data_IF_919533522237
#
_entry.id   IF_919533522237
#
_cell.length_a   1.000
_cell.length_b   1.000
_cell.length_c   1.000
_cell.angle_alpha   90.00
_cell.angle_beta   90.00
_cell.angle_gamma   90.00
#
_symmetry.space_group_name_H-M   'P 1'
#
loop_
_entity.id
_entity.type
_entity.pdbx_description
1 polymer ?
#
# COMPACT_ATOMS: atom_id res chain seq x y z
N UNK A 1 -1.18 -12.38 -46.23
CA UNK A 1 -0.44 -13.71 -45.24
C UNK A 1 1.02 -13.48 -45.07
N UNK A 2 0.96 -12.48 -43.55
CA UNK A 2 2.57 -12.01 -43.08
C UNK A 2 2.15 -12.78 -41.57
N UNK A 3 2.86 -13.20 -41.40
CA UNK A 3 3.87 -14.00 -40.09
C UNK A 3 4.09 -13.18 -38.96
N UNK A 4 2.89 -13.24 -38.09
CA UNK A 4 3.37 -12.60 -36.73
C UNK A 4 4.44 -13.38 -36.38
N UNK A 5 5.78 -12.68 -36.30
CA UNK A 5 6.83 -13.60 -35.37
C UNK A 5 6.39 -13.26 -33.91
N UNK A 6 6.44 -14.24 -33.43
CA UNK A 6 6.31 -14.01 -32.00
C UNK A 6 7.27 -14.00 -31.25
N UNK A 7 7.40 -12.70 -30.65
CA UNK A 7 8.46 -12.55 -30.04
C UNK A 7 8.78 -13.08 -28.86
N UNK A 8 9.49 -13.39 -28.81
CA UNK A 8 10.25 -14.97 -27.66
C UNK A 8 10.95 -13.72 -26.48
N UNK A 9 10.95 -13.37 -25.64
CA UNK A 9 10.94 -12.70 -24.66
C UNK A 9 12.63 -13.20 -24.63
N UNK A 10 14.00 -11.92 -24.85
CA UNK A 10 15.33 -11.98 -25.05
C UNK A 10 15.34 -12.86 -23.69
N UNK A 11 16.27 -13.27 -22.91
CA UNK A 11 16.97 -13.87 -22.11
C UNK A 11 18.47 -12.92 -21.46
N UNK A 12 17.52 -12.17 -21.29
CA UNK A 12 19.03 -10.65 -20.91
C UNK A 12 19.94 -11.58 -20.01
N UNK A 13 21.28 -11.74 -20.09
CA UNK A 13 22.40 -12.31 -19.33
C UNK A 13 22.59 -11.01 -18.72
N UNK A 14 22.10 -10.47 -17.28
CA UNK A 14 23.48 -9.36 -16.24
C UNK A 14 23.92 -10.62 -15.69
N UNK A 15 24.94 -10.62 -14.92
CA UNK A 15 26.26 -10.90 -14.21
C UNK A 15 25.00 -11.08 -12.56
N UNK A 16 24.41 -12.20 -13.16
CA UNK A 16 23.35 -13.19 -12.04
C UNK A 16 23.81 -13.30 -10.67
N UNK A 17 25.19 -13.37 -10.38
CA UNK A 17 25.71 -13.79 -8.76
C UNK A 17 25.91 -12.52 -7.75
N UNK A 18 26.09 -11.18 -8.92
CA UNK A 18 26.58 -10.05 -7.56
C UNK A 18 25.35 -9.57 -7.77
N UNK A 19 24.27 -9.43 -8.30
CA UNK A 19 22.84 -9.13 -8.37
C UNK A 19 22.40 -9.86 -7.00
N UNK A 20 22.20 -11.17 -7.32
CA UNK A 20 21.35 -12.23 -6.51
C UNK A 20 22.13 -11.73 -4.83
N UNK A 21 23.30 -12.42 -4.87
CA UNK A 21 23.76 -11.70 -3.42
C UNK A 21 23.29 -10.37 -2.41
N UNK A 22 23.47 -9.83 -3.23
CA UNK A 22 23.21 -8.33 -2.89
C UNK A 22 21.81 -8.16 -2.65
N UNK A 23 20.75 -8.57 -3.57
CA UNK A 23 19.17 -8.95 -3.16
C UNK A 23 18.89 -9.90 -1.95
N UNK A 24 19.86 -10.88 -1.83
CA UNK A 24 19.42 -11.85 -0.73
C UNK A 24 20.12 -11.42 0.88
N UNK A 25 21.07 -10.42 0.65
CA UNK A 25 21.36 -9.61 2.14
C UNK A 25 20.20 -8.66 1.71
N UNK A 26 19.55 -7.92 1.51
CA UNK A 26 18.63 -6.73 1.84
C UNK A 26 17.24 -7.28 1.99
N UNK A 27 17.27 -8.48 1.35
CA UNK A 27 15.21 -9.16 2.18
C UNK A 27 15.85 -9.86 3.25
N UNK A 28 17.35 -10.33 3.69
CA UNK A 28 17.83 -10.69 5.46
C UNK A 28 17.71 -9.74 6.09
N UNK A 29 17.81 -8.67 5.82
CA UNK A 29 18.09 -7.58 6.94
C UNK A 29 16.41 -6.95 7.05
N UNK A 30 15.29 -7.11 6.25
CA UNK A 30 14.25 -7.26 6.77
C UNK A 30 13.47 -7.75 7.93
N UNK A 31 13.90 -8.39 8.56
CA UNK A 31 13.87 -9.44 9.55
C UNK A 31 14.78 -9.47 11.01
N UNK A 32 15.52 -8.06 10.62
CA UNK A 32 15.99 -8.26 12.44
C UNK A 32 14.95 -7.93 13.24
N UNK A 33 14.86 -8.41 14.47
CA UNK A 33 13.93 -8.11 15.36
C UNK A 33 14.61 -6.77 16.70
N UNK A 34 13.68 -5.89 16.91
CA UNK A 34 13.90 -4.95 17.58
C UNK A 34 13.57 -5.33 19.26
N UNK A 35 13.91 -4.33 20.00
CA UNK A 35 14.08 -4.41 21.45
C UNK A 35 12.88 -4.50 21.96
N UNK A 36 11.83 -5.78 22.44
CA UNK A 36 10.46 -5.30 22.67
C UNK A 36 10.54 -4.84 24.04
N UNK A 37 11.40 -4.91 25.22
CA UNK A 37 11.13 -4.45 26.24
C UNK A 37 11.26 -2.61 26.26
N UNK A 38 11.87 -1.82 24.95
CA UNK A 38 11.97 -0.94 24.39
C UNK A 38 10.32 -0.67 24.14
N UNK A 39 10.06 -1.29 23.26
CA UNK A 39 8.20 -1.17 22.93
C UNK A 39 7.24 -1.07 24.17
N UNK A 40 7.42 -2.24 24.91
CA UNK A 40 7.08 -2.22 25.72
C UNK A 40 6.73 -1.27 26.96
N UNK A 41 8.04 -0.38 27.21
CA UNK A 41 7.72 0.64 27.83
C UNK A 41 7.14 1.65 27.29
N UNK A 42 6.73 2.10 25.98
CA UNK A 42 5.84 3.48 25.57
C UNK A 42 4.38 3.08 26.57
N UNK A 43 3.68 4.53 26.20
CA UNK A 43 2.68 4.55 26.79
C UNK A 43 1.46 3.95 25.42
N UNK A 44 0.13 3.54 25.75
CA UNK A 44 -0.32 2.66 25.05
C UNK A 44 -1.95 3.70 24.31
N UNK A 45 -2.69 3.09 24.35
CA UNK A 45 -2.16 2.37 22.77
C UNK A 45 -1.76 3.81 21.76
N UNK A 46 -0.11 3.21 21.32
CA UNK A 46 0.34 3.83 20.41
C UNK A 46 0.72 2.47 19.15
N UNK A 47 1.03 3.39 17.62
CA UNK A 47 1.86 3.20 16.63
C UNK A 47 2.96 3.49 16.89
N UNK A 48 3.90 2.73 16.31
CA UNK A 48 5.22 2.45 16.46
C UNK A 48 5.84 2.25 14.41
N UNK A 49 6.73 3.23 14.41
CA UNK A 49 6.83 2.71 12.78
C UNK A 49 8.75 2.57 13.11
N UNK A 50 9.32 2.24 12.69
CA UNK A 50 10.90 1.29 12.82
C UNK A 50 11.39 1.96 11.25
N UNK A 51 12.26 3.05 11.15
CA UNK A 51 13.06 3.62 10.70
C UNK A 51 14.15 2.24 9.76
N UNK A 52 14.52 2.01 10.53
CA UNK A 52 15.64 0.71 10.36
C UNK A 52 14.86 -0.30 9.51
N UNK A 53 13.90 -0.91 9.39
CA UNK A 53 12.63 -1.69 8.67
C UNK A 53 12.32 -1.21 7.70
N UNK A 54 11.67 0.55 7.81
CA UNK A 54 11.68 0.97 6.60
C UNK A 54 12.42 1.37 5.19
N UNK A 55 13.82 1.79 6.16
CA UNK A 55 15.26 1.98 5.23
C UNK A 55 15.16 0.67 4.71
N UNK A 56 15.10 -0.57 5.08
CA UNK A 56 15.71 -1.60 4.34
C UNK A 56 14.33 -1.80 3.05
N UNK A 57 13.34 -1.63 3.30
CA UNK A 57 12.47 -1.57 2.42
C UNK A 57 12.73 -0.96 1.07
N UNK A 58 12.90 0.56 1.52
CA UNK A 58 13.14 1.52 0.61
C UNK A 58 14.35 1.73 -0.06
N UNK A 59 15.77 0.69 0.65
CA UNK A 59 16.74 0.31 -0.44
C UNK A 59 16.28 -0.78 -1.14
N UNK A 60 15.32 -1.91 -0.69
CA UNK A 60 15.05 -3.23 -2.14
C UNK A 60 14.20 -2.08 -3.27
N UNK A 61 13.64 -1.13 -2.83
CA UNK A 61 12.54 -0.58 -3.62
C UNK A 61 13.45 0.58 -4.65
N UNK A 62 14.35 0.73 -4.36
CA UNK A 62 15.70 1.81 -5.05
C UNK A 62 16.65 1.38 -5.60
N UNK A 63 16.81 -0.69 -5.41
CA UNK A 63 17.34 -1.22 -6.21
C UNK A 63 16.53 -1.51 -7.56
N UNK A 64 15.11 -1.87 -7.46
CA UNK A 64 14.23 -1.83 -8.30
C UNK A 64 14.47 -0.86 -9.46
N UNK A 65 14.09 0.21 -8.74
CA UNK A 65 14.04 1.02 -9.27
C UNK A 65 15.42 1.48 -10.41
N UNK A 66 16.43 1.35 -9.71
CA UNK A 66 18.15 1.46 -10.50
C UNK A 66 18.19 0.06 -11.49
N UNK A 67 17.61 -0.56 -11.36
CA UNK A 67 18.03 -1.69 -12.34
C UNK A 67 17.12 -2.20 -13.08
N UNK A 68 15.83 -1.82 -12.73
CA UNK A 68 14.56 -1.70 -14.10
C UNK A 68 14.50 -0.53 -14.98
N UNK A 69 15.04 0.73 -14.47
CA UNK A 69 14.51 2.23 -14.66
C UNK A 69 13.15 2.38 -14.56
N UNK A 70 12.31 1.85 -13.54
CA UNK A 70 11.40 2.14 -13.36
C UNK A 70 11.08 2.96 -12.38
N UNK A 71 9.81 4.56 -11.92
CA UNK A 71 9.44 5.07 -10.81
C UNK A 71 8.53 4.43 -10.25
N UNK A 72 9.01 4.65 -8.71
CA UNK A 72 8.39 4.12 -8.05
C UNK A 72 7.68 5.01 -6.71
N UNK A 73 6.21 5.15 -6.62
CA UNK A 73 5.46 6.31 -6.22
C UNK A 73 4.84 5.28 -5.09
N UNK A 74 5.23 6.33 -3.74
CA UNK A 74 4.60 5.97 -2.34
C UNK A 74 3.13 5.97 -2.68
N UNK A 75 1.96 4.90 -2.85
CA UNK A 75 1.10 4.73 -2.49
C UNK A 75 0.51 4.94 -1.35
N UNK A 76 -0.09 6.64 -0.87
CA UNK A 76 -0.16 6.87 0.55
C UNK A 76 -1.64 6.87 1.30
N UNK A 77 -2.26 6.00 0.44
CA UNK A 77 -3.92 5.50 0.77
C UNK A 77 -3.53 4.32 2.07
N UNK A 78 -2.08 3.83 1.65
CA UNK A 78 -1.74 2.74 2.09
C UNK A 78 -1.00 3.24 3.89
N UNK A 79 -0.42 4.49 3.62
CA UNK A 79 0.86 5.20 4.38
C UNK A 79 1.20 6.28 4.06
N UNK A 80 0.92 7.07 5.36
CA UNK A 80 0.64 8.29 5.32
C UNK A 80 1.34 9.27 5.99
N UNK A 81 2.49 8.47 6.85
CA UNK A 81 3.18 9.12 8.00
C UNK A 81 4.32 10.08 7.22
N UNK A 82 3.80 11.22 6.73
CA UNK A 82 4.69 12.37 6.19
C UNK A 82 5.78 12.86 7.06
N UNK A 83 5.78 12.47 8.23
CA UNK A 83 7.10 12.73 8.71
C UNK A 83 7.99 12.13 8.71
N UNK A 84 8.05 11.13 7.78
CA UNK A 84 8.94 10.32 6.97
C UNK A 84 9.14 10.69 5.56
N UNK A 85 8.40 11.34 5.17
CA UNK A 85 8.35 11.49 3.44
C UNK A 85 9.64 12.17 3.47
N UNK A 86 10.41 13.34 3.46
CA UNK A 86 11.75 13.24 3.35
C UNK A 86 12.80 12.63 3.12
N UNK A 87 12.70 11.69 3.91
CA UNK A 87 13.60 10.18 4.12
C UNK A 87 13.16 9.75 2.90
N UNK A 88 11.78 9.36 2.38
CA UNK A 88 11.48 8.10 1.46
C UNK A 88 11.56 8.95 0.23
N UNK A 89 11.20 10.08 0.24
CA UNK A 89 11.83 11.45 -1.35
C UNK A 89 13.28 10.98 -1.38
N UNK A 90 14.26 10.78 -0.94
CA UNK A 90 15.66 10.26 -0.99
C UNK A 90 15.44 8.99 -1.92
N UNK A 91 14.94 8.09 -2.06
CA UNK A 91 14.62 6.53 -2.21
C UNK A 91 13.63 6.49 -3.63
N UNK A 92 12.75 6.85 -3.32
CA UNK A 92 11.13 7.07 -3.95
C UNK A 92 11.37 7.92 -5.29
N UNK A 93 10.42 7.96 -6.23
CA UNK A 93 10.22 9.01 -7.34
C UNK A 93 9.66 9.97 -7.26
N UNK A 94 8.51 9.82 -5.78
CA UNK A 94 7.17 10.21 -5.50
C UNK A 94 6.54 9.83 -4.87
N UNK A 95 5.10 10.52 -4.80
CA UNK A 95 3.74 9.89 -4.03
C UNK A 95 2.31 9.70 -5.35
N UNK A 96 1.56 8.81 -4.99
CA UNK A 96 0.24 8.94 -5.98
C UNK A 96 -0.50 8.77 -4.50
N UNK A 97 -1.65 9.52 -5.13
CA UNK A 97 -2.54 9.99 -4.07
C UNK A 97 -4.36 9.68 -4.55
N UNK A 98 -5.23 9.12 -3.94
CA UNK A 98 -6.37 8.85 -4.47
C UNK A 98 -7.38 9.72 -3.91
N UNK A 99 -7.25 11.05 -3.57
CA UNK A 99 -7.97 12.01 -3.43
C UNK A 99 -7.19 13.49 -3.39
N UNK A 100 -7.69 14.86 -3.24
CA UNK A 100 -7.11 15.72 -3.13
C UNK A 100 -6.21 16.26 -1.71
N UNK A 101 -6.81 15.93 -0.94
CA UNK A 101 -6.01 15.77 0.52
C UNK A 101 -4.80 15.12 0.44
N UNK A 102 -4.18 13.67 -0.22
CA UNK A 102 -3.84 13.13 -0.27
C UNK A 102 -3.04 13.61 -1.15
N UNK A 103 -2.88 14.31 -2.27
CA UNK A 103 -2.40 15.00 -3.76
C UNK A 103 -1.54 15.81 -2.88
N UNK A 104 -2.08 16.96 -2.03
CA UNK A 104 -1.48 18.04 -1.52
C UNK A 104 -0.53 17.67 -0.57
N UNK A 105 -0.88 16.42 0.45
CA UNK A 105 -0.19 16.04 1.13
C UNK A 105 1.26 15.68 0.76
N UNK A 106 1.33 14.82 -0.15
CA UNK A 106 2.54 14.87 -0.88
C UNK A 106 3.47 15.51 -1.50
N UNK A 107 2.61 16.45 -2.31
CA UNK A 107 3.13 17.70 -2.78
C UNK A 107 4.10 18.74 -1.95
N UNK A 108 3.55 18.97 -0.08
CA UNK A 108 3.71 19.63 0.63
C UNK A 108 4.43 19.28 1.10
N UNK A 109 4.67 18.03 1.43
CA UNK A 109 5.85 17.04 2.80
C UNK A 109 6.77 16.32 1.44
N UNK A 110 6.47 15.47 0.86
CA UNK A 110 7.34 14.77 -0.29
C UNK A 110 8.10 16.29 -1.16
N UNK A 111 7.35 16.68 -2.40
CA UNK A 111 7.96 18.06 -2.98
C UNK A 111 8.33 16.81 -4.29
N UNK A 112 8.39 15.55 -4.09
CA UNK A 112 8.55 15.18 -5.75
C UNK A 112 7.56 15.02 -6.75
N UNK A 113 7.56 13.84 -7.74
CA UNK A 113 6.44 13.57 -8.62
C UNK A 113 5.36 13.27 -7.74
N UNK A 114 4.32 13.78 -8.16
CA UNK A 114 3.05 13.26 -7.73
C UNK A 114 1.67 12.96 -8.37
N UNK A 115 1.59 11.68 -8.28
CA UNK A 115 0.54 11.75 -9.59
C UNK A 115 -0.86 11.20 -8.57
N UNK A 116 -2.34 11.18 -9.28
CA UNK A 116 -3.29 11.21 -8.64
C UNK A 116 -4.42 10.06 -9.64
N UNK A 117 -4.83 9.45 -8.76
CA UNK A 117 -6.00 8.73 -9.70
C UNK A 117 -7.14 8.32 -8.67
N UNK A 118 -8.36 8.96 -9.09
CA UNK A 118 -9.67 8.35 -8.43
C UNK A 118 -10.98 8.31 -9.22
N UNK A 119 -11.93 7.62 -8.70
CA UNK A 119 -12.86 7.00 -9.44
C UNK A 119 -13.57 8.26 -10.41
N UNK A 120 -13.62 9.18 -9.31
CA UNK A 120 -14.61 10.73 -10.41
C UNK A 120 -13.25 11.50 -9.63
N UNK A 121 -13.71 12.71 -10.15
CA UNK A 121 -13.30 14.07 -9.30
C UNK A 121 -14.21 15.19 -8.99
N UNK A 122 -14.30 15.73 -8.34
CA UNK A 122 -15.05 17.24 -8.59
C UNK A 122 -14.78 18.49 -9.12
N UNK A 123 -15.05 19.19 -9.66
CA UNK A 123 -14.75 20.10 -10.41
C UNK A 123 -13.88 21.32 -9.56
N UNK A 124 -14.54 21.52 -8.28
CA UNK A 124 -14.09 22.43 -7.29
C UNK A 124 -12.31 22.22 -7.46
N UNK A 125 -12.03 20.63 -7.09
CA UNK A 125 -10.97 19.94 -6.75
C UNK A 125 -9.81 19.91 -7.86
N UNK A 126 -9.94 19.75 -9.13
CA UNK A 126 -9.54 20.09 -10.39
C UNK A 126 -8.72 20.98 -10.55
N UNK A 127 -9.26 22.46 -10.33
CA UNK A 127 -7.91 23.76 -10.52
C UNK A 127 -6.94 23.54 -9.12
N UNK A 128 -7.38 22.70 -8.20
CA UNK A 128 -5.87 22.87 -7.27
C UNK A 128 -4.85 21.29 -7.84
N UNK A 129 -5.73 20.16 -8.14
CA UNK A 129 -4.86 19.06 -8.42
C UNK A 129 -3.90 19.21 -9.99
N UNK A 130 -4.77 20.34 -10.97
CA UNK A 130 -3.74 20.50 -11.84
C UNK A 130 -2.02 21.38 -11.33
N UNK A 131 -2.26 22.38 -10.56
CA UNK A 131 -1.33 22.89 -10.30
C UNK A 131 -0.53 21.97 -9.26
N UNK A 132 -0.80 21.12 -8.50
CA UNK A 132 -0.09 20.09 -7.38
C UNK A 132 0.29 18.82 -7.92
N UNK A 133 -0.45 18.17 -9.45
CA UNK A 133 0.17 16.99 -9.79
C UNK A 133 0.37 16.88 -10.70
N UNK A 134 2.02 15.94 -11.43
CA UNK A 134 2.23 15.97 -12.83
C UNK A 134 1.78 15.11 -13.36
N UNK A 135 0.94 14.33 -12.67
CA UNK A 135 0.05 13.03 -13.13
C UNK A 135 -1.54 12.75 -13.27
N UNK A 136 -2.58 13.07 -14.13
CA UNK A 136 -3.67 13.17 -13.66
C UNK A 136 -4.30 11.58 -14.29
N UNK A 137 -4.98 10.35 -13.71
CA UNK A 137 -5.49 9.58 -14.48
C UNK A 137 -7.45 9.31 -14.16
N UNK A 138 -7.47 9.45 -15.03
CA UNK A 138 -9.06 9.40 -15.14
C UNK A 138 -9.67 8.06 -15.34
N UNK A 139 -10.79 7.72 -14.58
CA UNK A 139 -11.38 6.36 -14.53
C UNK A 139 -12.41 6.22 -16.13
N UNK A 140 -13.08 6.91 -16.91
CA UNK A 140 -13.47 7.14 -18.28
C UNK A 140 -13.04 8.49 -18.93
N UNK A 141 -13.38 8.37 -20.15
CA UNK A 141 -13.43 8.87 -20.87
C UNK A 141 -14.40 10.05 -20.55
N UNK A 142 -15.79 9.59 -19.81
CA UNK A 142 -16.68 11.15 -19.71
C UNK A 142 -16.16 11.86 -19.01
N UNK A 143 -15.21 11.70 -17.77
CA UNK A 143 -14.30 12.37 -16.71
C UNK A 143 -13.11 13.02 -17.47
N UNK A 144 -12.48 12.49 -18.16
CA UNK A 144 -11.04 13.04 -18.97
C UNK A 144 -12.30 14.14 -19.68
N UNK A 145 -12.79 13.83 -20.94
CA UNK A 145 -13.60 14.87 -21.23
C UNK A 145 -14.28 15.98 -20.72
N UNK A 146 -14.46 16.05 -19.46
CA UNK A 146 -15.25 17.01 -18.38
C UNK A 146 -14.18 18.10 -18.15
N UNK A 147 -12.62 17.22 -17.78
CA UNK A 147 -11.95 17.94 -17.18
C UNK A 147 -10.98 18.67 -18.39
N UNK A 148 -10.39 17.78 -19.64
CA UNK A 148 -9.18 17.90 -20.52
C UNK A 148 -9.21 19.52 -20.97
N UNK A 149 -9.77 20.46 -20.40
CA UNK A 149 -9.27 22.16 -20.80
C UNK A 149 -8.73 22.19 -19.79
N UNK A 150 -8.82 21.92 -18.97
CA UNK A 150 -8.03 22.50 -17.50
C UNK A 150 -6.85 21.79 -17.13
N UNK A 151 -7.03 20.58 -17.75
CA UNK A 151 -5.52 19.81 -18.02
C UNK A 151 -4.50 20.44 -19.07
N UNK A 152 -4.95 20.48 -19.82
CA UNK A 152 -4.49 21.29 -21.34
C UNK A 152 -3.79 22.57 -20.73
N UNK A 153 -4.38 23.24 -20.24
CA UNK A 153 -4.47 24.05 -19.73
C UNK A 153 -2.98 24.71 -18.97
N UNK A 154 -3.12 23.20 -17.51
CA UNK A 154 -1.89 23.68 -17.15
C UNK A 154 -0.53 22.56 -17.15
N UNK A 155 -1.27 22.01 -18.40
CA UNK A 155 0.38 21.10 -19.01
C UNK A 155 0.37 20.32 -18.36
N UNK A 156 -0.71 19.62 -17.18
CA UNK A 156 -0.40 18.26 -16.57
C UNK A 156 -0.62 17.05 -17.82
N UNK A 157 0.31 15.80 -17.24
CA UNK A 157 0.09 14.56 -18.33
C UNK A 157 -1.18 13.58 -17.95
N UNK A 158 -1.85 13.55 -18.57
CA UNK A 158 -3.19 12.80 -18.44
C UNK A 158 -3.02 11.49 -19.21
N UNK A 159 -4.01 10.57 -17.76
CA UNK A 159 -3.91 8.98 -18.18
C UNK A 159 -5.49 8.10 -17.94
N UNK A 160 -5.57 7.20 -18.75
CA UNK A 160 -6.56 6.43 -18.35
C UNK A 160 -6.48 5.00 -17.33
N UNK A 161 -7.17 4.96 -16.37
CA UNK A 161 -7.15 3.60 -15.80
C UNK A 161 -8.08 2.75 -16.58
N UNK A 162 -7.71 2.03 -16.64
CA UNK A 162 -8.33 0.90 -17.73
C UNK A 162 -8.43 -0.62 -17.05
N UNK A 163 -9.59 -1.51 -17.08
CA UNK A 163 -9.57 -2.80 -16.63
C UNK A 163 -9.50 -3.52 -17.75
N UNK A 164 -7.93 -4.53 -17.46
CA UNK A 164 -7.87 -5.44 -18.55
C UNK A 164 -8.70 -6.66 -18.46
N UNK A 165 -9.39 -6.76 -17.67
CA UNK A 165 -10.60 -7.75 -17.36
C UNK A 165 -9.81 -9.49 -17.26
N UNK A 166 -8.63 -9.04 -16.18
CA UNK A 166 -8.09 -10.26 -15.75
C UNK A 166 -8.00 -10.28 -14.02
N UNK A 167 -8.37 -11.15 -13.05
CA UNK A 167 -8.40 -11.17 -12.07
C UNK A 167 -7.58 -12.72 -11.49
N UNK A 168 -6.43 -12.10 -10.86
CA UNK A 168 -6.11 -12.84 -10.19
C UNK A 168 -5.58 -13.22 -8.73
N UNK A 169 -7.13 -12.87 -8.42
CA UNK A 169 -7.31 -12.60 -6.76
C UNK A 169 -8.77 -14.01 -6.70
N UNK A 170 -8.31 -14.73 -5.81
CA UNK A 170 -9.13 -15.72 -5.26
C UNK A 170 -9.39 -15.72 -4.02
N UNK A 171 -10.49 -16.41 -3.69
CA UNK A 171 -10.83 -17.04 -2.50
C UNK A 171 -11.69 -16.25 -1.60
N UNK A 172 -11.22 -15.30 -0.60
CA UNK A 172 -11.41 -14.45 0.68
C UNK A 172 -10.72 -12.86 0.08
N UNK A 173 -9.89 -13.17 -0.54
CA UNK A 173 -9.38 -12.23 -1.71
C UNK A 173 -10.24 -11.54 -2.97
N UNK A 174 -11.05 -12.17 -3.35
CA UNK A 174 -11.88 -11.73 -4.51
C UNK A 174 -12.97 -10.40 -4.14
N UNK A 175 -12.85 -10.18 -2.92
CA UNK A 175 -14.01 -8.62 -2.88
C UNK A 175 -13.12 -7.61 -2.82
N UNK A 176 -11.65 -7.90 -3.28
CA UNK A 176 -11.23 -6.80 -3.61
C UNK A 176 -10.55 -6.98 -4.82
N UNK A 177 -11.16 -7.61 -5.67
CA UNK A 177 -11.00 -8.19 -7.49
C UNK A 177 -11.33 -6.81 -8.09
N UNK A 178 -10.23 -5.81 -8.55
CA UNK A 178 -11.05 -4.57 -8.96
C UNK A 178 -11.28 -4.87 -10.81
N UNK A 179 -11.61 -6.42 -11.27
CA UNK A 179 -11.45 -6.81 -11.99
C UNK A 179 -12.68 -7.55 -12.21
N UNK A 180 -13.58 -7.85 -11.44
CA UNK A 180 -14.94 -8.53 -11.00
C UNK A 180 -15.82 -7.44 -12.00
N UNK A 181 -16.60 -8.44 -12.17
CA UNK A 181 -18.06 -8.22 -12.96
C UNK A 181 -18.84 -7.11 -11.83
N UNK A 182 -18.82 -5.54 -12.38
CA UNK A 182 -19.96 -4.56 -12.05
C UNK A 182 -18.50 -4.03 -11.00
N UNK A 183 -17.47 -4.33 -11.38
CA UNK A 183 -16.40 -2.90 -10.83
C UNK A 183 -16.50 -1.58 -11.31
N UNK A 184 -16.11 -0.35 -10.57
CA UNK A 184 -16.80 0.35 -10.86
C UNK A 184 -14.69 0.85 -11.17
N UNK A 185 -14.11 0.43 -11.47
CA UNK A 185 -12.01 0.56 -11.28
C UNK A 185 -11.76 0.42 -12.97
N UNK A 186 -12.13 1.36 -13.90
CA UNK A 186 -10.96 1.28 -15.08
C UNK A 186 -11.90 1.16 -16.42
N UNK A 187 -12.04 1.64 -17.47
CA UNK A 187 -12.28 1.45 -18.67
C UNK A 187 -11.69 -0.26 -18.98
N UNK A 188 -12.94 -1.09 -19.35
CA UNK A 188 -13.06 -2.12 -19.99
C UNK A 188 -12.98 -2.05 -22.02
N UNK A 189 -11.74 -3.20 -22.25
CA UNK A 189 -11.70 -2.76 -23.94
C UNK A 189 -13.49 -2.93 -24.37
N UNK A 190 -14.05 -2.75 -24.44
CA UNK A 190 -15.43 -2.68 -25.08
C UNK A 190 -15.85 -1.30 -25.05
N UNK A 191 -15.49 -0.60 -24.20
CA UNK A 191 -15.64 0.57 -23.55
C UNK A 191 -14.80 1.62 -23.88
N UNK A 192 -13.16 1.36 -24.74
CA UNK A 192 -12.67 1.98 -24.93
C UNK A 192 -12.40 1.84 -26.51
N UNK A 193 -12.09 3.72 -26.87
CA UNK A 193 -12.29 4.09 -28.26
C UNK A 193 -11.17 3.51 -29.05
N UNK A 194 -11.74 3.35 -30.36
CA UNK A 194 -10.54 2.17 -31.44
C UNK A 194 -9.23 3.19 -31.65
N UNK A 195 -9.71 4.69 -31.38
CA UNK A 195 -8.34 5.83 -31.88
C UNK A 195 -8.30 6.34 -30.41
N UNK A 196 -7.44 6.47 -29.94
CA UNK A 196 -7.05 7.07 -28.35
C UNK A 196 -6.77 8.85 -28.78
N UNK A 197 -7.40 9.81 -28.23
CA UNK A 197 -6.98 10.87 -28.21
C UNK A 197 -5.78 11.27 -27.87
N UNK A 198 -5.09 12.10 -28.69
CA UNK A 198 -3.67 12.55 -28.79
C UNK A 198 -3.22 13.07 -27.30
N UNK A 199 -4.05 13.36 -26.65
CA UNK A 199 -4.16 14.35 -25.34
C UNK A 199 -3.70 13.58 -23.97
N UNK A 200 -3.92 11.34 -24.25
CA UNK A 200 -4.06 11.00 -23.43
C UNK A 200 -2.23 10.58 -23.59
N UNK A 201 -1.92 10.89 -22.88
CA UNK A 201 -0.24 10.24 -22.42
C UNK A 201 0.13 9.02 -21.90
N UNK A 202 -0.78 8.57 -21.13
CA UNK A 202 -0.78 7.30 -20.66
C UNK A 202 -1.56 6.28 -20.21
N UNK A 203 -1.33 4.79 -19.88
CA UNK A 203 -2.44 3.85 -19.67
C UNK A 203 -1.86 3.46 -17.98
N UNK A 204 -2.82 3.47 -17.48
CA UNK A 204 -3.09 2.71 -15.92
C UNK A 204 -3.79 1.41 -15.56
N UNK A 205 -3.20 0.56 -15.13
CA UNK A 205 -4.37 -0.30 -14.59
C UNK A 205 -3.52 -0.76 -13.11
N UNK A 206 -4.47 -1.30 -12.25
CA UNK A 206 -4.36 -1.50 -10.99
C UNK A 206 -4.77 -2.83 -10.55
N UNK A 207 -4.48 -4.01 -10.59
CA UNK A 207 -5.54 -5.26 -10.58
C UNK A 207 -4.64 -6.06 -9.29
N UNK A 208 -3.65 -6.01 -8.58
CA UNK A 208 -3.03 -6.83 -7.52
C UNK A 208 -3.02 -6.13 -6.01
N UNK A 209 -3.85 -7.22 -5.06
CA UNK A 209 -4.12 -6.85 -3.95
C UNK A 209 -2.77 -8.18 -2.94
N UNK A 210 -1.62 -7.76 -2.39
CA UNK A 210 -1.25 -8.66 -1.65
C UNK A 210 -0.26 -9.98 -2.40
N UNK A 211 -0.13 -9.71 -3.52
CA UNK A 211 0.68 -10.76 -4.88
C UNK A 211 2.02 -10.28 -5.18
N UNK A 212 2.23 -11.45 -5.86
CA UNK A 212 3.45 -11.48 -6.52
C UNK A 212 3.76 -11.19 -7.44
N UNK A 213 5.12 -11.47 -8.13
CA UNK A 213 5.38 -10.77 -9.76
C UNK A 213 4.84 -11.92 -10.55
N UNK A 214 4.66 -13.32 -10.50
CA UNK A 214 3.87 -14.27 -11.68
C UNK A 214 2.14 -13.58 -11.57
N UNK A 215 2.02 -12.89 -10.86
CA UNK A 215 0.36 -12.40 -10.55
C UNK A 215 0.20 -11.24 -11.93
N UNK A 216 1.25 -10.42 -11.42
CA UNK A 216 1.73 -9.13 -12.20
C UNK A 216 2.18 -9.74 -13.88
N UNK A 217 2.88 -10.88 -14.01
CA UNK A 217 2.76 -11.35 -15.32
C UNK A 217 2.02 -11.94 -16.14
N UNK A 218 1.13 -12.02 -15.12
CA UNK A 218 -0.22 -12.84 -15.84
C UNK A 218 -0.96 -11.93 -15.95
N UNK A 219 -1.37 -10.75 -15.17
CA UNK A 219 -2.18 -9.14 -15.65
C UNK A 219 -1.49 -8.59 -16.69
N UNK A 220 -0.29 -8.31 -16.76
CA UNK A 220 0.40 -7.59 -17.64
C UNK A 220 0.06 -8.44 -19.46
N UNK A 221 -0.13 -9.45 -19.57
CA UNK A 221 -0.20 -10.47 -20.45
C UNK A 221 -1.36 -9.97 -21.32
N UNK A 222 -2.63 -9.92 -20.18
CA UNK A 222 -4.08 -9.75 -20.61
C UNK A 222 -3.67 -8.26 -20.94
N UNK A 223 -3.12 -7.13 -20.48
CA UNK A 223 -3.38 -5.82 -20.37
C UNK A 223 -2.53 -5.36 -22.01
N UNK A 224 -1.57 -6.05 -22.57
CA UNK A 224 -0.91 -6.09 -23.19
C UNK A 224 -1.51 -6.40 -24.78
N UNK A 225 -2.13 -8.05 -24.57
CA UNK A 225 -2.85 -8.53 -25.98
C UNK A 225 -3.93 -7.11 -26.12
N UNK A 226 -5.03 -6.77 -25.32
CA UNK A 226 -5.96 -6.28 -25.20
C UNK A 226 -5.57 -4.66 -25.78
N UNK A 227 -4.18 -4.25 -25.18
CA UNK A 227 -4.04 -2.21 -25.30
C UNK A 227 -3.03 -1.91 -25.93
N UNK A 228 -1.66 -3.35 -26.23
CA UNK A 228 -0.74 -3.01 -26.97
C UNK A 228 -1.03 -2.07 -28.51
N UNK A 229 -1.84 -2.00 -29.04
CA UNK A 229 -2.16 -0.84 -30.24
C UNK A 229 -2.08 0.51 -30.16
N UNK A 230 -2.06 0.90 -28.92
CA UNK A 230 -2.40 1.85 -28.45
C UNK A 230 -0.65 2.90 -27.95
N UNK A 231 0.58 1.85 -27.30
CA UNK A 231 1.48 1.95 -26.69
C UNK A 231 2.17 2.88 -27.72
N UNK A 232 2.01 3.11 -28.96
CA UNK A 232 3.13 3.42 -29.65
C UNK A 232 3.02 5.07 -29.26
N UNK A 233 1.23 5.63 -29.11
CA UNK A 233 1.67 7.14 -28.53
C UNK A 233 2.08 7.35 -27.58
N UNK A 234 1.70 6.65 -26.49
CA UNK A 234 2.21 6.64 -24.85
C UNK A 234 3.74 7.22 -24.75
N UNK A 235 3.35 7.67 -23.15
CA UNK A 235 4.50 8.44 -23.34
C UNK A 235 5.18 7.40 -21.47
N UNK A 236 3.85 6.92 -21.13
CA UNK A 236 4.14 6.09 -19.95
C UNK A 236 3.12 5.31 -19.87
N UNK A 237 3.38 4.01 -19.05
CA UNK A 237 2.62 2.94 -18.75
C UNK A 237 2.82 2.59 -16.99
N UNK A 238 1.90 2.87 -15.98
CA UNK A 238 2.05 2.08 -14.73
C UNK A 238 0.95 1.10 -14.42
N UNK A 239 1.96 0.76 -13.74
CA UNK A 239 1.24 -0.64 -13.47
C UNK A 239 0.67 -1.22 -12.37
N UNK A 240 0.56 -0.09 -11.53
CA UNK A 240 -0.23 0.45 -10.11
C UNK A 240 0.41 -0.19 -8.57
N UNK A 241 -0.69 -0.76 -7.96
CA UNK A 241 0.22 -1.22 -6.54
C UNK A 241 -0.60 -2.66 -6.64
N UNK A 242 -0.28 -2.96 -5.38
CA UNK A 242 -0.55 -4.61 -4.73
C UNK A 242 0.59 -5.53 -5.41
N UNK A 243 1.40 -4.81 -5.85
CA UNK A 243 2.75 -5.69 -5.53
C UNK A 243 3.62 -5.85 -4.16
N UNK A 244 3.85 -7.23 -3.61
CA UNK A 244 4.90 -7.14 -2.14
C UNK A 244 6.16 -7.43 -2.37
N UNK A 245 6.58 -6.35 -2.98
CA UNK A 245 7.85 -6.17 -3.39
C UNK A 245 9.07 -6.43 -2.48
N UNK A 246 8.59 -6.30 -1.54
CA UNK A 246 9.47 -5.92 -0.14
C UNK A 246 9.39 -7.93 0.62
N UNK A 247 8.27 -8.08 0.31
CA UNK A 247 7.65 -9.63 1.06
C UNK A 247 9.36 -10.61 0.38
N UNK A 248 9.30 -11.43 1.50
CA UNK A 248 10.90 -12.50 1.04
C UNK A 248 10.55 -13.09 0.40
N UNK A 249 9.58 -13.69 -0.46
CA UNK A 249 9.36 -14.28 -1.30
C UNK A 249 9.03 -14.28 -2.81
N UNK A 250 8.85 -12.69 -2.56
CA UNK A 250 8.51 -11.91 -3.69
C UNK A 250 9.98 -12.21 -4.86
N UNK A 251 9.32 -12.46 -6.19
CA UNK A 251 10.39 -12.58 -7.15
C UNK A 251 11.14 -11.24 -8.28
N UNK A 252 11.55 -10.60 -7.38
CA UNK A 252 12.35 -9.03 -7.91
C UNK A 252 12.66 -9.42 -8.80
N UNK A 253 13.86 -10.06 -9.68
CA UNK A 253 14.27 -10.29 -10.73
C UNK A 253 13.31 -10.41 -12.07
N UNK A 254 12.01 -11.08 -12.27
CA UNK A 254 11.05 -11.03 -12.64
C UNK A 254 10.00 -10.01 -13.02
N UNK A 255 9.90 -9.25 -11.74
CA UNK A 255 9.49 -7.51 -11.53
C UNK A 255 10.37 -7.05 -12.72
N UNK A 256 11.96 -6.78 -12.85
CA UNK A 256 13.06 -5.77 -13.34
C UNK A 256 13.21 -6.46 -14.42
N UNK A 257 13.05 -7.68 -15.20
CA UNK A 257 12.72 -8.06 -16.29
C UNK A 257 11.80 -7.98 -17.20
N UNK A 258 10.52 -7.51 -16.56
CA UNK A 258 9.25 -7.29 -16.69
C UNK A 258 9.10 -5.80 -17.53
N UNK A 259 9.66 -5.01 -16.29
CA UNK A 259 9.87 -3.54 -16.49
C UNK A 259 10.76 -3.40 -17.92
N UNK A 260 12.61 -3.75 -17.91
CA UNK A 260 13.11 -3.81 -18.88
C UNK A 260 12.50 -4.16 -20.24
N UNK A 261 11.29 -5.06 -20.38
CA UNK A 261 10.41 -5.94 -21.56
C UNK A 261 10.38 -4.49 -21.99
N UNK A 262 9.32 -3.86 -21.24
CA UNK A 262 8.16 -2.99 -21.51
C UNK A 262 8.90 -1.62 -21.96
N UNK A 263 9.64 -1.50 -21.40
CA UNK A 263 10.64 0.15 -21.54
C UNK A 263 11.57 -0.73 -22.75
N UNK A 264 12.15 -1.36 -23.10
CA UNK A 264 12.97 -1.32 -24.42
C UNK A 264 11.96 -1.95 -25.48
N UNK A 265 10.65 -2.36 -25.32
CA UNK A 265 10.04 -2.90 -26.58
C UNK A 265 9.00 -1.45 -26.85
N UNK A 266 8.25 -0.84 -26.07
CA UNK A 266 7.23 0.38 -26.19
C UNK A 266 7.88 1.54 -26.31
N UNK A 267 9.47 1.67 -25.47
CA UNK A 267 9.96 3.29 -25.66
C UNK A 267 8.87 4.28 -24.44
N UNK A 268 8.10 3.43 -23.50
CA UNK A 268 7.77 4.23 -22.42
C UNK A 268 8.48 4.20 -21.53
N UNK A 269 8.06 5.27 -20.36
CA UNK A 269 8.09 5.05 -18.50
C UNK A 269 7.51 4.60 -18.02
N UNK A 270 7.59 3.55 -16.79
CA UNK A 270 7.34 2.76 -16.85
C UNK A 270 6.78 2.94 -14.71
N UNK A 271 5.69 3.17 -14.51
CA UNK A 271 5.49 3.65 -12.81
C UNK A 271 4.82 2.40 -12.30
N UNK A 272 5.31 2.38 -11.26
CA UNK A 272 4.78 1.33 -9.83
C UNK A 272 4.28 1.78 -8.77
N UNK A 273 2.46 1.64 -8.14
CA UNK A 273 2.17 2.48 -6.48
C UNK A 273 2.26 1.41 -5.72
N UNK A 274 3.36 1.21 -4.95
CA UNK A 274 3.27 -0.15 -4.10
C UNK A 274 2.91 0.63 -2.93
N UNK A 275 1.98 0.55 -2.27
CA UNK A 275 1.36 1.07 -0.41
C UNK A 275 2.29 -0.07 0.40
N UNK A 276 1.77 -1.02 0.37
CA UNK A 276 2.29 -2.24 1.47
C UNK A 276 4.01 -1.96 1.55
N UNK A 277 4.71 -2.43 0.03
CA UNK A 277 5.71 -2.90 -0.13
C UNK A 277 6.86 -2.00 0.81
N UNK A 278 6.44 -0.30 0.56
CA UNK A 278 6.54 0.13 1.16
C UNK A 278 6.81 0.28 2.94
N UNK A 279 6.06 -0.06 3.29
CA UNK A 279 6.03 -0.39 5.06
C UNK A 279 5.89 -1.07 5.54
N UNK A 280 5.82 -2.84 4.84
CA UNK A 280 5.58 -3.61 5.26
C UNK A 280 6.44 -4.74 6.32
N UNK A 281 6.22 -5.07 7.06
CA UNK A 281 6.58 -5.09 8.60
C UNK A 281 7.32 -4.44 9.56
N UNK A 282 7.17 -2.29 8.95
CA UNK A 282 7.66 -1.60 9.55
C UNK A 282 7.15 -0.93 10.47
N UNK A 283 6.38 -1.69 11.31
CA UNK A 283 5.06 -0.70 12.07
C UNK A 283 4.88 -1.76 13.48
N UNK A 284 3.71 -1.43 14.10
CA UNK A 284 3.18 -1.93 15.65
C UNK A 284 2.37 -1.33 15.88
N UNK A 285 1.44 -1.69 16.46
CA UNK A 285 0.94 -1.47 17.57
C UNK A 285 1.07 -1.77 18.80
N UNK A 286 1.37 -1.15 19.82
CA UNK A 286 1.39 -0.96 21.41
C UNK A 286 0.52 -1.72 22.25
N UNK A 287 -0.30 -2.00 22.76
CA UNK A 287 -1.32 -1.86 23.12
C UNK A 287 -1.51 -2.30 24.58
N UNK A 288 -2.56 -2.58 25.98
CA UNK A 288 -1.91 -2.78 27.14
C UNK A 288 -3.60 -3.90 27.33
N UNK A 289 -3.37 -4.71 28.36
CA UNK A 289 -4.77 -5.44 28.41
C UNK A 289 -5.15 -4.96 29.50
N UNK A 290 -6.50 -4.22 29.74
CA UNK A 290 -7.58 -3.38 30.38
C UNK A 290 -8.28 -4.63 31.60
N UNK A 291 -8.83 -5.61 30.88
CA UNK A 291 -9.59 -6.40 31.93
C UNK A 291 -9.31 -7.83 30.91
N UNK A 292 -9.95 -8.74 31.90
CA UNK A 292 -10.17 -10.21 31.84
C UNK A 292 -11.31 -10.29 31.76
N UNK A 293 -12.13 -10.95 30.70
CA UNK A 293 -13.56 -11.32 31.09
C UNK A 293 -13.42 -12.57 30.70
N UNK A 294 -14.64 -13.71 31.31
CA UNK A 294 -15.11 -15.14 30.75
C UNK A 294 -16.44 -15.30 30.70
N UNK A 295 -16.37 -15.77 29.45
CA UNK A 295 -17.77 -16.33 29.06
C UNK A 295 -18.07 -17.32 27.67
N UNK A 296 -17.77 -18.75 28.12
CA UNK A 296 -17.36 -19.93 27.67
C UNK A 296 -16.03 -19.89 27.65
N UNK A 297 -15.16 -18.32 27.39
CA UNK A 297 -13.91 -18.84 26.97
C UNK A 297 -13.17 -17.16 27.84
N UNK A 298 -12.16 -17.09 28.10
CA UNK A 298 -11.38 -15.60 28.39
C UNK A 298 -11.30 -14.63 27.38
N UNK A 299 -11.49 -13.48 27.68
CA UNK A 299 -11.34 -12.60 26.97
C UNK A 299 -10.99 -11.69 26.96
N UNK A 300 -9.43 -10.67 26.47
CA UNK A 300 -8.60 -9.45 26.85
C UNK A 300 -9.57 -8.46 26.30
N UNK A 301 -10.00 -7.73 27.43
CA UNK A 301 -10.22 -6.00 26.55
C UNK A 301 -9.20 -5.45 26.47
N UNK A 302 -8.78 -4.56 25.20
CA UNK A 302 -7.41 -4.38 25.34
C UNK A 302 -7.50 -2.77 24.78
N UNK A 303 -7.13 -1.65 25.52
CA UNK A 303 -6.74 -0.50 24.85
C UNK A 303 -6.88 0.18 23.39
N UNK A 304 -6.82 -1.17 22.86
CA UNK A 304 -7.02 -1.05 21.06
C UNK A 304 -8.35 -1.36 20.47
N UNK A 305 -8.95 -1.52 19.36
CA UNK A 305 -9.73 -1.60 18.93
C UNK A 305 -9.70 -2.64 17.14
N UNK A 306 -9.97 -3.12 16.58
CA UNK A 306 -10.16 -3.86 15.51
C UNK A 306 -10.89 -2.63 14.77
N UNK A 307 -12.14 -2.26 15.11
CA UNK A 307 -12.59 -1.35 14.02
C UNK A 307 -12.24 0.41 14.43
N UNK A 308 -11.53 0.78 15.23
CA UNK A 308 -11.00 2.06 15.70
C UNK A 308 -9.82 2.49 14.92
N UNK A 309 -8.68 0.79 15.29
CA UNK A 309 -7.31 1.38 15.44
C UNK A 309 -6.77 0.32 14.05
N UNK A 310 -7.22 -0.94 13.50
CA UNK A 310 -6.88 -2.05 12.48
C UNK A 310 -8.10 -2.02 11.51
N UNK A 311 -9.06 -1.23 10.99
CA UNK A 311 -10.41 -1.68 10.53
C UNK A 311 -10.22 -2.74 9.10
N UNK A 312 -8.68 -2.68 8.78
CA UNK A 312 -9.45 -3.82 8.08
C UNK A 312 -9.09 -5.95 9.04
N UNK A 313 -8.80 -5.58 9.67
CA UNK A 313 -9.00 -6.97 10.85
C UNK A 313 -10.37 -7.07 10.40
N UNK A 314 -11.22 -6.28 10.25
CA UNK A 314 -13.03 -6.32 10.41
C UNK A 314 -13.30 -6.37 8.63
N UNK A 315 -12.78 -5.49 8.22
CA UNK A 315 -13.13 -5.35 6.20
C UNK A 315 -12.68 -6.61 5.60
N UNK A 316 -11.53 -6.80 6.07
CA UNK A 316 -10.86 -8.05 5.11
C UNK A 316 -10.42 -9.22 6.45
N UNK A 317 -11.08 -9.84 7.06
CA UNK A 317 -10.74 -10.78 8.02
C UNK A 317 -10.23 -11.52 8.16
N UNK A 318 -9.01 -10.57 8.97
CA UNK A 318 -7.53 -12.14 9.51
C UNK A 318 -7.13 -11.58 10.75
N UNK A 319 -6.29 -12.75 11.19
CA UNK A 319 -5.63 -12.52 12.51
C UNK A 319 -4.45 -12.02 12.53
N UNK A 320 -4.43 -10.31 12.92
CA UNK A 320 -2.97 -9.23 13.11
C UNK A 320 -1.85 -10.17 13.22
N UNK A 321 -0.45 -10.55 12.81
CA UNK A 321 -0.02 -11.18 13.61
C UNK A 321 0.64 -10.37 14.85
N UNK A 322 0.60 -11.14 15.86
CA UNK A 322 1.05 -10.53 17.21
C UNK A 322 2.09 -11.29 18.24
N UNK A 323 3.35 -10.55 18.15
CA UNK A 323 4.53 -11.22 19.16
C UNK A 323 4.47 -12.15 20.63
N UNK A 324 4.80 -13.48 20.01
CA UNK A 324 4.41 -14.19 21.29
C UNK A 324 3.16 -14.61 21.26
N UNK A 325 2.30 -14.10 20.40
CA UNK A 325 0.50 -14.66 20.28
C UNK A 325 1.08 -16.50 18.75
N UNK A 326 -0.08 -17.16 19.04
CA UNK A 326 0.17 -17.99 18.77
C UNK A 326 -1.18 -18.48 17.91
N UNK A 327 -1.32 -19.44 16.65
CA UNK A 327 -2.37 -19.88 16.89
C UNK A 327 -3.42 -20.19 17.58
N UNK A 328 -4.51 -20.17 17.94
CA UNK A 328 -6.15 -20.18 18.71
C UNK A 328 -5.85 -21.61 19.38
N UNK A 329 -5.26 -22.57 18.76
CA UNK A 329 -4.92 -24.04 19.75
C UNK A 329 -3.56 -24.69 19.99
N UNK A 330 -2.90 -23.82 19.52
CA UNK A 330 -1.20 -24.15 19.39
C UNK A 330 -0.54 -24.07 20.83
N UNK A 331 -1.31 -23.39 21.61
CA UNK A 331 -0.64 -23.39 23.22
C UNK A 331 -1.65 -23.43 23.97
N UNK A 332 -1.04 -23.59 25.64
CA UNK A 332 -1.48 -23.57 26.53
C UNK A 332 -2.78 -22.60 26.58
N UNK A 333 -2.57 -21.96 26.76
CA UNK A 333 -2.92 -20.16 27.57
C UNK A 333 -4.21 -19.71 26.15
N UNK A 334 -5.50 -19.48 26.43
CA UNK A 334 -5.93 -19.49 24.81
C UNK A 334 -7.00 -18.43 25.54
N UNK A 335 -6.98 -16.87 24.24
CA UNK A 335 -7.74 -15.92 24.56
C UNK A 335 -8.40 -15.34 23.71
N UNK A 336 -9.52 -14.72 23.61
CA UNK A 336 -10.31 -13.75 22.38
C UNK A 336 -9.53 -12.35 22.79
N UNK A 337 -8.77 -11.66 21.64
CA UNK A 337 -8.83 -10.12 21.93
C UNK A 337 -9.68 -9.29 21.56
N UNK A 338 -10.28 -8.64 22.11
CA UNK A 338 -11.58 -7.72 22.07
C UNK A 338 -11.14 -6.25 22.41
N UNK A 339 -11.64 -4.99 22.33
CA UNK A 339 -11.75 -3.61 22.45
C UNK A 339 -12.73 -3.54 23.57
N UNK A 340 -12.27 -2.31 24.19
CA UNK A 340 -13.25 -1.41 25.24
C UNK A 340 -14.41 -0.63 24.20
N UNK A 341 -14.39 -0.44 22.99
CA UNK A 341 -15.87 -0.31 22.36
C UNK A 341 -17.04 -0.83 22.31
N UNK A 342 -17.89 -0.07 22.28
CA UNK A 342 -19.63 -1.16 22.79
C UNK A 342 -20.15 -1.82 21.33
N UNK A 343 -18.95 -2.36 20.41
CA UNK A 343 -19.39 -2.80 19.18
C UNK A 343 -19.14 -4.16 19.64
N UNK A 344 -20.09 -4.72 19.63
CA UNK A 344 -20.25 -6.63 20.11
C UNK A 344 -19.66 -7.01 18.44
N UNK A 345 -19.20 -6.82 17.67
CA UNK A 345 -18.39 -7.40 16.58
C UNK A 345 -16.83 -6.60 16.78
N UNK A 346 -16.22 -5.70 17.91
CA UNK A 346 -15.27 -5.68 17.57
C UNK A 346 -13.77 -6.31 18.20
N UNK A 347 -14.19 -7.65 17.83
CA UNK A 347 -13.00 -8.74 17.85
C UNK A 347 -11.79 -8.79 16.76
N UNK A 348 -10.57 -8.99 17.67
CA UNK A 348 -9.37 -8.60 17.05
C UNK A 348 -9.19 -9.67 16.16
N UNK A 349 -8.86 -11.30 17.41
CA UNK A 349 -8.98 -12.30 16.70
C UNK A 349 -8.72 -13.56 17.89
N UNK A 350 -8.53 -14.55 17.98
CA UNK A 350 -8.61 -16.04 18.78
C UNK A 350 -7.30 -16.12 18.60
N UNK A 351 -6.52 -16.06 20.38
CA UNK A 351 -4.77 -16.72 19.96
C UNK A 351 -4.65 -17.49 20.97
N UNK A 352 -3.20 -17.96 20.89
CA UNK A 352 -2.59 -19.08 22.38
C UNK A 352 -1.78 -18.32 22.81
N UNK A 353 -0.90 -18.41 24.18
CA UNK A 353 0.11 -18.39 24.65
C UNK A 353 0.40 -19.07 24.94
N UNK A 354 2.00 -19.18 25.12
CA UNK A 354 2.89 -19.95 26.37
C UNK A 354 3.13 -19.55 27.66
N UNK A 355 2.43 -18.17 27.80
CA UNK A 355 2.05 -17.72 28.88
C UNK A 355 0.29 -17.13 29.37
N UNK A 356 0.35 -17.32 31.28
CA UNK A 356 -0.72 -16.63 31.15
C UNK A 356 -0.79 -15.17 31.12
N UNK A 357 -1.63 -14.30 30.44
CA UNK A 357 -1.64 -13.06 30.14
C UNK A 357 -2.41 -12.59 31.28
N UNK A 358 -1.69 -11.40 31.74
CA UNK A 358 -2.59 -10.62 33.18
C UNK A 358 -3.16 -8.95 32.70
N UNK A 359 -4.35 -8.71 33.42
CA UNK A 359 -4.27 -7.25 33.78
C UNK A 359 -2.95 -6.73 33.60
N UNK A 360 -2.79 -5.47 32.54
CA UNK A 360 -1.29 -4.97 32.61
C UNK A 360 -0.46 -4.86 31.61
N UNK A 361 -0.81 -6.16 31.11
CA UNK A 361 0.63 -6.83 30.18
C UNK A 361 0.37 -5.92 29.09
N UNK A 362 1.51 -5.67 28.41
CA UNK A 362 1.30 -5.31 27.23
C UNK A 362 1.42 -6.13 25.97
N UNK A 363 0.82 -5.97 24.67
CA UNK A 363 0.78 -6.81 23.44
C UNK A 363 1.11 -6.13 22.25
N UNK A 364 2.16 -6.99 21.43
CA UNK A 364 2.75 -6.00 20.16
C UNK A 364 2.18 -6.62 18.82
N UNK A 365 1.28 -6.03 18.50
CA UNK A 365 0.49 -6.04 16.77
C UNK A 365 1.71 -5.75 16.31
N UNK A 366 2.63 -6.87 15.28
CA UNK A 366 3.31 -6.70 13.91
C UNK A 366 2.25 -6.21 12.72
N UNK A 367 3.03 -5.41 11.55
CA UNK A 367 2.96 -5.20 10.53
C UNK A 367 1.76 -3.91 11.27
N UNK A 368 1.80 -3.20 11.87
CA UNK A 368 0.41 -2.02 11.92
C UNK A 368 1.10 -0.67 11.39
N UNK A 369 1.82 -0.30 10.45
CA UNK A 369 2.04 0.87 9.52
C UNK A 369 1.12 0.77 8.50
N UNK A 370 0.69 0.04 8.01
CA UNK A 370 0.30 -0.03 6.87
C UNK A 370 -2.02 -0.53 7.21
N UNK A 371 -2.35 0.23 6.01
CA UNK A 371 -3.70 0.68 6.11
C UNK A 371 -4.31 0.33 7.79
N UNK A 372 -3.41 0.76 8.55
CA UNK A 372 -3.71 1.40 10.22
C UNK A 372 -4.19 3.00 10.51
N UNK A 373 -2.86 3.74 10.38
CA UNK A 373 -3.19 5.10 10.97
C UNK A 373 -4.19 5.88 9.72
N UNK A 374 -3.76 5.65 8.88
CA UNK A 374 -4.76 5.95 7.85
C UNK A 374 -5.92 5.27 7.19
N UNK A 375 -6.74 4.53 8.05
CA UNK A 375 -8.19 4.51 8.42
C UNK A 375 -8.29 4.33 9.68
N UNK A 376 -7.75 5.03 10.63
CA UNK A 376 -8.21 5.00 11.95
C UNK A 376 -9.46 5.87 12.42
N UNK A 377 -9.85 5.49 13.29
CA UNK A 377 -11.05 6.13 13.46
C UNK A 377 -11.47 6.52 15.08
N UNK A 378 -12.38 7.43 15.43
CA UNK A 378 -12.71 7.42 16.87
C UNK A 378 -14.07 7.04 17.18
N UNK A 379 -14.80 5.84 16.94
CA UNK A 379 -16.14 5.43 17.08
C UNK A 379 -16.20 5.43 18.95
N UNK A 380 -17.09 5.44 19.01
CA UNK A 380 -17.74 5.55 20.65
C UNK A 380 -16.58 6.57 21.63
N UNK A 381 -16.35 7.54 21.10
CA UNK A 381 -15.15 8.34 21.29
C UNK A 381 -13.92 7.66 21.92
N UNK A 382 -13.06 6.53 21.27
CA UNK A 382 -11.95 6.08 21.72
C UNK A 382 -11.06 6.53 21.47
N UNK A 383 -10.26 6.92 21.79
CA UNK A 383 -8.28 8.06 21.54
C UNK A 383 -7.97 7.37 20.84
N UNK A 384 -7.74 7.99 19.71
CA UNK A 384 -6.46 7.95 18.73
C UNK A 384 -5.34 7.18 19.02
N UNK A 385 -4.71 5.93 18.83
CA UNK A 385 -3.51 5.84 19.04
C UNK A 385 -2.16 6.95 19.04
N UNK A 386 -1.35 6.93 19.57
CA UNK A 386 -0.36 7.96 19.50
C UNK A 386 0.85 7.45 18.67
N UNK A 387 1.36 8.87 17.86
CA UNK A 387 2.23 7.65 16.71
C UNK A 387 3.63 8.34 17.39
N UNK A 388 4.27 7.02 17.38
CA UNK A 388 5.77 7.01 17.59
C UNK A 388 6.74 6.85 16.33
N UNK A 389 7.94 7.03 16.30
CA UNK A 389 9.10 6.87 15.33
C UNK A 389 10.34 5.73 16.36
N UNK A 390 10.56 4.67 15.76
CA UNK A 390 12.15 4.01 16.31
C UNK A 390 12.99 4.59 15.54
N UNK A 391 14.01 5.35 15.61
CA UNK A 391 15.05 5.73 15.08
C UNK A 391 16.09 4.62 15.05
N UNK A 392 16.62 4.56 13.91
CA UNK A 392 17.62 3.66 13.40
C UNK A 392 18.93 3.19 14.75
N UNK A 393 19.11 4.18 15.47
CA UNK A 393 20.00 4.56 16.33
C UNK A 393 19.31 4.03 17.80
N UNK A 394 18.02 3.90 17.66
CA UNK A 394 17.29 3.22 19.11
C UNK A 394 16.74 3.96 20.01
N UNK A 395 16.75 4.86 19.35
CA UNK A 395 16.04 6.53 20.29
C UNK A 395 14.56 6.42 19.71
N UNK A 396 13.50 6.64 20.79
CA UNK A 396 11.87 6.63 20.66
C UNK A 396 11.76 8.34 20.30
N UNK A 397 10.99 8.95 19.00
CA UNK A 397 10.58 9.96 18.99
C UNK A 397 8.83 10.10 19.00
N UNK A 398 8.23 10.90 19.91
CA UNK A 398 6.88 10.90 20.11
C UNK A 398 6.61 12.27 18.81
N UNK A 399 6.05 11.39 17.98
CA UNK A 399 5.94 12.08 16.69
C UNK A 399 4.02 12.88 16.52
N UNK A 400 3.10 12.21 17.08
CA UNK A 400 2.09 12.97 17.21
C UNK A 400 1.60 12.25 18.60
N UNK A 401 1.02 13.27 19.54
CA UNK A 401 -0.33 13.28 20.58
C UNK A 401 -1.39 13.29 20.08
N UNK A 402 -2.64 12.31 20.45
CA UNK A 402 -4.24 12.99 20.28
C UNK A 402 -4.76 12.85 21.44
N UNK A 403 -5.80 13.87 21.45
CA UNK A 403 -6.55 14.25 22.68
C UNK A 403 -8.17 14.65 22.12
N UNK A 404 -8.71 15.13 23.24
CA UNK A 404 -10.40 15.12 23.03
C UNK A 404 -10.62 16.24 22.04
N UNK A 405 -9.68 17.35 21.67
CA UNK A 405 -9.69 18.14 20.66
C UNK A 405 -9.78 17.59 19.47
N UNK A 406 -8.68 16.33 18.84
CA UNK A 406 -8.91 15.81 17.44
C UNK A 406 -10.62 14.52 17.24
N UNK A 407 -10.98 14.44 18.34
CA UNK A 407 -12.14 13.50 18.31
C UNK A 407 -13.50 14.74 18.19
N UNK A 408 -13.70 16.16 19.09
CA UNK A 408 -14.48 16.80 19.39
C UNK A 408 -14.50 17.36 17.87
N UNK A 409 -13.42 17.87 17.13
CA UNK A 409 -13.11 18.80 16.15
C UNK A 409 -13.59 18.09 15.24
N UNK A 410 -13.71 16.84 14.96
CA UNK A 410 -14.56 16.21 13.56
C UNK A 410 -16.32 16.26 14.02
N UNK A 411 -16.80 16.42 14.85
CA UNK A 411 -18.09 16.15 15.16
C UNK A 411 -19.13 17.49 14.60
N UNK A 412 -18.39 18.59 15.00
CA UNK A 412 -18.78 20.57 14.68
C UNK A 412 -17.89 21.59 14.74
#
# INVERSE_FOLDING_TARGET
>A
MTDAKKTVMPAYVVDKAEGASRLADLQKNLRAERDEAALKALPTPCYVVDEAKLLNNLRLLQYVQRESGAHILLAQKCFSMFRLYPLMGEYLAGTTASGIYEARLGHEEMGKENHVFAPAFKEQDMQELVQICDHIIFNSFAQFEKHKAVCAQAGVSVGIRVNPECSTQEGEHAIYDPCAYGSRLGVTLANFPDVLLPEIEGLHFHTLCEQNADDLLTTWKAFEAKFSKYFAQLKWLNLGGGHHITRSDYDVEALIDLVKYIRNTYHVEVYLEPGEAVALNAGYLVTEVLDIVHNGLDILILDASAACHMPDVLEMPYCPPLRGGYEADEKQYKYRLSSMTCLAGDVIGDYSFDKEIKVGDKLIFEDMAIYSMVKNNTFNGIPLPDIMLLHKDGTMELVRRFGYEDFKGRLS
#
